data_IF_362595217691
#
_entry.id   IF_362595217691
#
_cell.length_a   1.000
_cell.length_b   1.000
_cell.length_c   1.000
_cell.angle_alpha   90.00
_cell.angle_beta   90.00
_cell.angle_gamma   90.00
#
_symmetry.space_group_name_H-M   'P 1'
#
loop_
_entity.id
_entity.type
_entity.pdbx_description
1 polymer ?
#
# COMPACT_ATOMS: atom_id res chain seq x y z
N UNK A 1 19.40 -7.02 -15.74
CA UNK A 1 18.56 -6.61 -14.60
C UNK A 1 17.60 -7.27 -14.15
N UNK A 2 17.46 -7.81 -13.12
CA UNK A 2 16.88 -9.23 -12.35
C UNK A 2 15.34 -9.02 -11.91
N UNK A 3 14.25 -9.11 -13.50
CA UNK A 3 13.13 -8.18 -12.33
C UNK A 3 12.61 -9.63 -11.09
N UNK A 4 12.69 -10.57 -11.55
CA UNK A 4 12.23 -12.18 -10.74
C UNK A 4 13.03 -11.77 -9.22
N UNK A 5 14.20 -11.02 -9.15
CA UNK A 5 14.96 -10.77 -7.92
C UNK A 5 13.93 -9.55 -7.09
N UNK A 6 13.41 -8.31 -8.05
CA UNK A 6 12.84 -7.07 -7.82
C UNK A 6 11.39 -7.55 -6.66
N UNK A 7 10.86 -8.18 -8.16
CA UNK A 7 9.16 -9.18 -7.65
C UNK A 7 9.84 -9.72 -6.11
N UNK A 8 10.41 -10.96 -6.23
CA UNK A 8 10.29 -11.55 -4.94
C UNK A 8 10.62 -10.68 -3.66
N UNK A 9 11.91 -9.66 -3.90
CA UNK A 9 12.01 -9.30 -2.72
C UNK A 9 11.05 -8.47 -1.83
N UNK A 10 10.09 -7.36 -3.33
CA UNK A 10 9.25 -6.37 -2.74
C UNK A 10 8.18 -7.36 -2.05
N UNK A 11 7.96 -8.38 -2.97
CA UNK A 11 6.63 -9.13 -2.36
C UNK A 11 6.73 -9.89 -1.06
N UNK A 12 7.87 -10.36 -0.77
CA UNK A 12 8.80 -10.85 0.39
C UNK A 12 8.48 -9.84 1.63
N UNK A 13 9.05 -8.42 1.23
CA UNK A 13 9.21 -7.39 2.49
C UNK A 13 7.24 -6.86 2.83
N UNK A 14 6.46 -6.72 1.68
CA UNK A 14 5.11 -6.98 1.83
C UNK A 14 4.83 -7.87 2.91
N UNK A 15 5.17 -8.86 2.42
CA UNK A 15 4.31 -9.86 3.47
C UNK A 15 4.71 -9.99 4.63
N UNK A 16 6.25 -9.47 4.90
CA UNK A 16 6.49 -9.39 6.31
C UNK A 16 6.07 -8.83 7.01
N UNK A 17 6.10 -7.44 6.16
CA UNK A 17 5.14 -5.78 7.05
C UNK A 17 3.35 -6.49 7.56
N UNK A 18 3.24 -7.20 6.60
CA UNK A 18 1.76 -7.32 7.12
C UNK A 18 1.34 -8.38 7.95
N UNK A 19 2.37 -9.32 7.94
CA UNK A 19 2.37 -10.51 8.68
C UNK A 19 2.93 -10.87 10.32
N UNK A 20 4.04 -10.00 10.58
CA UNK A 20 4.61 -9.92 11.21
C UNK A 20 4.69 -8.66 12.35
N UNK A 21 4.70 -7.75 11.53
CA UNK A 21 4.40 -6.23 12.27
C UNK A 21 2.94 -5.54 12.10
N UNK A 22 1.89 -5.82 11.07
CA UNK A 22 0.84 -5.47 11.11
C UNK A 22 -0.63 -6.11 11.67
N UNK A 23 -0.13 -7.50 11.37
CA UNK A 23 -1.59 -8.56 11.73
C UNK A 23 -0.71 -9.88 13.26
N UNK A 24 0.18 -9.31 13.58
CA UNK A 24 0.73 -10.00 14.46
C UNK A 24 -0.48 -9.59 15.65
N UNK A 25 -0.57 -11.20 16.41
CA UNK A 25 -1.67 -11.06 17.33
C UNK A 25 -3.05 -10.30 17.23
N UNK A 26 -3.23 -9.92 15.95
CA UNK A 26 -4.69 -9.57 15.20
C UNK A 26 -5.62 -10.96 14.78
N UNK A 27 -6.62 -10.83 15.33
CA UNK A 27 -7.63 -12.41 14.92
C UNK A 27 -9.11 -11.58 14.53
N UNK A 28 -9.41 -12.28 13.28
CA UNK A 28 -10.93 -12.67 12.94
C UNK A 28 -10.90 -13.72 12.97
N UNK A 29 -12.82 -13.56 13.79
CA UNK A 29 -13.30 -15.07 14.19
C UNK A 29 -12.17 -16.06 15.00
N UNK A 30 -11.88 -15.62 15.43
CA UNK A 30 -10.69 -16.16 16.61
C UNK A 30 -9.49 -16.80 15.95
N UNK A 31 -9.48 -16.56 14.78
CA UNK A 31 -8.30 -16.99 13.55
C UNK A 31 -7.72 -16.34 13.51
N UNK A 32 -6.14 -16.12 13.58
CA UNK A 32 -4.79 -15.31 13.37
C UNK A 32 -5.21 -15.06 11.95
N UNK A 33 -4.59 -13.73 11.72
CA UNK A 33 -4.62 -13.21 10.40
C UNK A 33 -3.06 -13.77 9.58
N UNK A 34 -2.71 -14.61 8.56
CA UNK A 34 -1.72 -14.55 7.91
C UNK A 34 -2.44 -14.58 6.66
N UNK A 35 -1.35 -13.73 5.95
CA UNK A 35 -1.32 -13.99 4.20
C UNK A 35 -0.17 -14.37 3.51
N UNK A 36 -0.39 -15.20 2.46
CA UNK A 36 0.16 -15.60 1.65
C UNK A 36 0.88 -17.47 2.20
N UNK A 37 1.60 -17.57 1.38
CA UNK A 37 2.35 -18.64 1.28
C UNK A 37 3.91 -18.77 1.26
N UNK A 38 5.09 -19.33 1.88
CA UNK A 38 6.42 -19.30 1.28
C UNK A 38 6.70 -19.88 0.07
N UNK A 39 5.87 -21.24 -0.06
CA UNK A 39 6.29 -21.57 -1.13
C UNK A 39 5.46 -20.68 -2.38
N UNK A 40 4.64 -19.24 -2.43
CA UNK A 40 4.43 -18.30 -3.36
C UNK A 40 5.61 -17.86 -3.83
N UNK A 41 6.37 -17.23 -2.67
CA UNK A 41 7.56 -16.08 -3.49
C UNK A 41 8.88 -17.28 -3.74
N UNK A 42 9.02 -18.44 -4.06
CA UNK A 42 9.73 -19.09 -4.42
C UNK A 42 9.14 -19.13 -6.10
N UNK A 43 8.14 -19.46 -6.05
CA UNK A 43 7.43 -20.11 -7.35
C UNK A 43 7.38 -18.82 -8.46
N UNK A 44 6.94 -17.31 -7.90
CA UNK A 44 6.33 -16.69 -8.65
C UNK A 44 7.59 -15.91 -9.40
N UNK A 45 7.53 -15.14 -10.50
CA UNK A 45 8.10 -14.58 -11.71
C UNK A 45 7.21 -13.57 -12.42
N UNK A 46 7.96 -12.79 -13.09
CA UNK A 46 7.37 -11.34 -13.79
C UNK A 46 6.39 -12.26 -14.97
N UNK A 47 6.48 -13.25 -15.25
CA UNK A 47 5.43 -14.18 -16.50
C UNK A 47 4.46 -15.39 -16.16
N UNK A 48 4.31 -15.30 -14.52
CA UNK A 48 3.33 -15.83 -13.88
C UNK A 48 2.02 -14.43 -12.43
N UNK A 49 2.50 -13.62 -13.12
CA UNK A 49 1.33 -12.26 -11.75
C UNK A 49 0.46 -13.02 -11.26
N UNK A 50 -0.01 -13.67 -12.22
CA UNK A 50 -1.77 -13.91 -11.05
C UNK A 50 -1.45 -14.74 -10.23
N UNK A 51 -0.38 -15.62 -9.74
CA UNK A 51 -0.01 -15.76 -8.67
C UNK A 51 -0.54 -15.08 -7.20
N UNK A 52 -0.16 -13.83 -7.32
CA UNK A 52 -0.68 -12.66 -6.30
C UNK A 52 -2.13 -12.67 -6.46
N UNK A 53 -2.87 -13.22 -7.31
CA UNK A 53 -4.21 -13.32 -7.59
C UNK A 53 -4.73 -13.73 -6.13
N UNK A 54 -4.18 -15.10 -5.70
CA UNK A 54 -4.77 -16.04 -4.66
C UNK A 54 -4.68 -14.93 -2.89
N UNK A 55 -3.56 -14.20 -2.76
CA UNK A 55 -3.32 -13.39 -1.55
C UNK A 55 -4.45 -12.44 -1.85
N UNK A 56 -4.91 -11.32 -2.74
CA UNK A 56 -5.97 -11.01 -3.21
C UNK A 56 -7.21 -11.16 -2.50
N UNK A 57 -7.50 -12.61 -3.04
CA UNK A 57 -8.67 -13.12 -2.65
C UNK A 57 -8.67 -13.60 -1.08
N UNK A 58 -7.37 -14.07 -1.03
CA UNK A 58 -7.64 -14.11 1.02
C UNK A 58 -7.81 -13.03 1.50
N UNK A 59 -6.93 -11.88 1.23
CA UNK A 59 -7.28 -10.64 1.86
C UNK A 59 -8.89 -10.21 1.81
N UNK A 60 -9.55 -10.64 0.26
CA UNK A 60 -11.08 -9.88 0.22
C UNK A 60 -11.53 -11.01 1.10
N UNK A 61 -11.30 -12.27 1.02
CA UNK A 61 -12.45 -13.11 2.42
C UNK A 61 -11.88 -12.05 3.33
N UNK A 62 -10.91 -12.00 4.10
CA UNK A 62 -10.81 -11.74 5.39
C UNK A 62 -11.46 -10.46 5.59
N UNK A 63 -11.58 -9.21 4.55
CA UNK A 63 -12.37 -7.96 4.60
C UNK A 63 -14.16 -8.35 4.99
N UNK A 64 -14.71 -9.47 4.02
CA UNK A 64 -15.74 -10.03 3.71
C UNK A 64 -16.01 -10.22 5.55
N UNK A 65 -15.14 -11.19 6.36
CA UNK A 65 -15.25 -12.10 7.69
C UNK A 65 -15.14 -10.01 8.72
N UNK A 66 -14.27 -9.09 8.54
CA UNK A 66 -14.34 -8.47 9.20
C UNK A 66 -15.74 -7.57 9.48
N UNK A 67 -16.05 -7.03 7.96
CA UNK A 67 -17.34 -6.55 7.42
C UNK A 67 -18.65 -7.52 8.40
N UNK A 68 -18.68 -8.63 8.94
CA UNK A 68 -19.78 -9.90 9.44
C UNK A 68 -19.44 -8.80 10.47
N UNK A 69 -18.01 -8.82 11.71
CA UNK A 69 -18.74 -8.86 12.76
C UNK A 69 -19.35 -7.50 13.31
N UNK A 70 -19.81 -6.69 12.16
CA UNK A 70 -20.66 -5.37 12.43
C UNK A 70 -22.02 -6.16 12.62
N UNK A 71 -22.37 -7.14 12.07
CA UNK A 71 -23.66 -7.56 12.10
C UNK A 71 -23.70 -8.29 13.93
N UNK A 72 -22.68 -8.05 14.58
CA UNK A 72 -22.90 -8.93 15.91
C UNK A 72 -23.04 -7.46 16.77
N UNK A 73 -23.77 -8.56 18.17
CA UNK A 73 -24.57 -7.21 19.46
C UNK A 73 -23.68 -6.71 19.90
N UNK A 74 -22.31 -7.41 20.03
CA UNK A 74 -21.40 -7.13 20.97
C UNK A 74 -20.47 -6.51 19.97
N UNK A 75 -20.26 -6.06 18.79
CA UNK A 75 -18.98 -5.44 18.20
C UNK A 75 -17.45 -4.87 19.03
N UNK A 76 -16.92 -5.27 18.73
CA UNK A 76 -15.03 -4.24 18.88
C UNK A 76 -15.11 -3.18 17.83
N UNK A 77 -16.02 -2.06 17.74
CA UNK A 77 -15.65 -1.37 16.63
C UNK A 77 -14.47 -0.60 16.24
N UNK A 78 -13.14 -0.74 17.46
CA UNK A 78 -11.54 -0.60 17.43
C UNK A 78 -11.29 -1.30 16.62
N UNK A 79 -11.43 -2.84 16.84
CA UNK A 79 -10.73 -4.00 16.32
C UNK A 79 -11.29 -3.76 14.61
N UNK A 80 -12.80 -3.57 14.77
CA UNK A 80 -13.29 -3.75 13.20
C UNK A 80 -12.40 -2.70 12.06
N UNK A 81 -12.01 -0.97 12.60
CA UNK A 81 -11.88 -0.09 11.95
C UNK A 81 -10.17 -0.74 12.19
N UNK A 82 -9.54 -0.66 12.79
CA UNK A 82 -7.75 -1.02 12.82
C UNK A 82 -7.70 -2.34 11.71
N UNK A 83 -8.44 -3.02 11.37
CA UNK A 83 -8.70 -4.63 10.43
C UNK A 83 -8.62 -3.98 8.80
N UNK A 84 -10.14 -2.94 9.21
CA UNK A 84 -10.28 -2.80 8.04
C UNK A 84 -9.17 -1.99 7.09
N UNK A 85 -8.76 -0.92 7.83
CA UNK A 85 -7.53 0.06 7.35
C UNK A 85 -6.31 -0.69 7.26
N UNK A 86 -5.94 -1.97 7.59
CA UNK A 86 -4.77 -2.78 7.46
C UNK A 86 -5.02 -3.78 6.01
N UNK A 87 -6.32 -4.17 6.07
CA UNK A 87 -6.74 -5.34 5.10
C UNK A 87 -6.76 -4.65 3.73
N UNK A 88 -7.53 -2.90 3.46
CA UNK A 88 -7.28 -2.31 2.33
C UNK A 88 -6.09 -1.94 2.22
N UNK A 89 -5.28 -1.93 2.86
CA UNK A 89 -3.93 -1.63 2.73
C UNK A 89 -3.50 -2.56 2.53
N UNK A 90 -3.22 -3.95 2.56
CA UNK A 90 -2.64 -5.28 2.02
C UNK A 90 -3.05 -5.37 0.76
N UNK A 91 -4.60 -5.37 0.39
CA UNK A 91 -4.81 -5.58 -0.73
C UNK A 91 -4.55 -4.29 -1.41
N UNK A 92 -4.95 -3.07 -1.63
CA UNK A 92 -3.94 -2.79 -2.59
C UNK A 92 -2.19 -2.56 -3.02
N UNK A 93 -1.89 -2.76 -2.03
CA UNK A 93 -0.36 -3.47 -1.96
C UNK A 93 -0.06 -4.34 -2.96
N UNK A 94 -0.59 -5.56 -2.85
CA UNK A 94 -0.45 -6.93 -3.68
C UNK A 94 -1.37 -6.49 -4.75
N UNK A 95 -1.99 -5.63 -4.73
CA UNK A 95 -2.65 -5.09 -5.93
C UNK A 95 -1.78 -4.00 -7.14
N UNK A 96 -1.04 -3.35 -6.15
CA UNK A 96 -0.12 -2.46 -7.49
C UNK A 96 1.20 -3.15 -7.25
N UNK A 97 1.47 -4.67 -6.65
CA UNK A 97 2.90 -5.21 -7.09
C UNK A 97 2.52 -5.97 -8.26
N UNK A 98 1.20 -6.98 -8.67
CA UNK A 98 0.83 -6.73 -9.88
C UNK A 98 0.66 -6.10 -11.10
N UNK A 99 0.05 -4.89 -10.88
CA UNK A 99 -0.18 -4.12 -11.59
C UNK A 99 1.35 -3.60 -12.28
N UNK A 100 2.57 -3.01 -11.44
CA UNK A 100 3.38 -2.30 -11.46
C UNK A 100 4.50 -3.40 -12.32
N UNK A 101 4.61 -4.56 -11.51
CA UNK A 101 5.20 -5.44 -12.99
C UNK A 101 4.51 -5.53 -14.22
N UNK A 102 3.28 -5.86 -14.05
CA UNK A 102 2.65 -6.10 -15.26
C UNK A 102 2.73 -4.88 -16.69
N UNK A 103 2.90 -3.33 -16.19
CA UNK A 103 3.35 -2.29 -16.93
C UNK A 103 4.84 -2.64 -17.20
N UNK A 104 5.42 -2.96 -16.39
CA UNK A 104 7.26 -3.04 -16.24
C UNK A 104 7.35 -4.20 -17.50
N UNK A 105 6.37 -5.35 -17.72
CA UNK A 105 6.62 -6.40 -18.64
C UNK A 105 6.41 -6.20 -20.15
N UNK A 106 5.26 -5.00 -19.81
CA UNK A 106 4.91 -4.41 -21.29
C UNK A 106 5.84 -3.97 -22.19
N UNK A 107 6.53 -2.85 -21.52
CA UNK A 107 7.99 -2.06 -21.29
C UNK A 107 9.25 -2.99 -21.67
N UNK A 108 9.12 -4.28 -21.85
CA UNK A 108 10.27 -5.31 -21.89
C UNK A 108 10.07 -5.71 -23.51
N UNK A 109 11.31 -5.22 -24.36
CA UNK A 109 11.58 -5.85 -24.93
C UNK A 109 13.39 -6.79 -25.46
N UNK A 110 13.29 -7.33 -26.83
CA UNK A 110 14.15 -8.16 -26.41
C UNK A 110 15.36 -7.78 -27.59
N UNK A 111 16.91 -7.40 -27.18
CA UNK A 111 17.82 -6.93 -28.11
C UNK A 111 18.83 -8.07 -28.29
N UNK A 112 19.44 -8.74 -29.04
CA UNK A 112 20.71 -9.93 -29.08
C UNK A 112 20.39 -10.45 -27.82
N UNK A 113 18.87 -11.48 -27.48
CA UNK A 113 19.23 -11.98 -26.29
C UNK A 113 19.12 -11.31 -25.30
N UNK A 114 19.76 -10.42 -24.66
CA UNK A 114 19.50 -9.98 -23.62
C UNK A 114 18.04 -9.00 -23.75
N UNK A 115 17.19 -9.03 -22.18
CA UNK A 115 15.84 -8.39 -22.03
C UNK A 115 15.74 -7.16 -21.94
N UNK A 116 15.53 -5.81 -22.82
CA UNK A 116 16.07 -4.72 -22.20
C UNK A 116 14.51 -4.28 -22.12
N UNK A 117 14.67 -3.05 -20.79
CA UNK A 117 13.17 -1.89 -20.68
C UNK A 117 13.60 -0.36 -21.07
N UNK A 118 12.40 -0.46 -21.88
CA UNK A 118 12.56 1.45 -22.62
C UNK A 118 11.81 2.19 -21.01
N UNK A 119 12.85 2.23 -19.94
CA UNK A 119 12.13 2.70 -18.87
C UNK A 119 13.02 4.05 -18.89
N UNK A 120 12.22 5.44 -19.32
CA UNK A 120 12.79 6.43 -18.74
C UNK A 120 12.38 7.19 -17.51
N UNK A 121 13.36 7.75 -16.70
CA UNK A 121 13.58 8.54 -15.48
C UNK A 121 12.22 9.40 -15.61
N UNK A 122 11.92 9.98 -16.19
CA UNK A 122 11.22 11.13 -16.23
C UNK A 122 9.47 10.71 -16.29
N UNK A 123 9.93 9.18 -16.80
CA UNK A 123 8.28 8.61 -17.21
C UNK A 123 7.85 8.46 -15.68
N UNK A 124 9.36 7.65 -15.19
CA UNK A 124 9.03 6.91 -13.71
C UNK A 124 8.66 8.10 -12.55
N UNK A 125 9.50 9.58 -12.70
CA UNK A 125 8.99 10.66 -11.98
C UNK A 125 7.59 10.79 -12.14
N UNK A 126 7.30 10.88 -13.23
CA UNK A 126 5.31 11.53 -13.67
C UNK A 126 4.46 10.61 -13.15
N UNK A 127 4.82 8.95 -13.19
CA UNK A 127 3.79 8.08 -12.43
C UNK A 127 3.87 8.35 -10.93
N UNK A 128 5.45 8.59 -10.90
CA UNK A 128 5.25 8.76 -8.69
C UNK A 128 4.77 9.85 -8.21
N UNK A 129 5.05 11.49 -8.81
CA UNK A 129 4.16 12.45 -8.54
C UNK A 129 2.38 12.29 -8.95
N UNK A 130 2.39 11.75 -10.21
CA UNK A 130 1.03 11.34 -10.74
C UNK A 130 0.25 10.63 -9.24
N UNK A 131 0.65 9.66 -8.97
CA UNK A 131 0.38 8.30 -7.38
C UNK A 131 0.48 9.14 -6.24
N UNK A 132 1.39 10.50 -6.15
CA UNK A 132 1.13 11.31 -4.79
C UNK A 132 0.02 11.85 -5.05
N UNK A 133 -0.28 12.79 -6.16
CA UNK A 133 -1.38 13.85 -6.26
C UNK A 133 -2.57 13.06 -5.91
N UNK A 134 -3.04 11.42 -6.37
CA UNK A 134 -4.00 11.04 -6.06
C UNK A 134 -4.23 10.79 -4.82
N UNK A 135 -3.01 10.52 -4.16
CA UNK A 135 -3.15 9.95 -2.59
C UNK A 135 -3.10 11.66 -1.64
N UNK A 136 -2.60 12.94 -2.14
CA UNK A 136 -3.38 13.70 -1.39
C UNK A 136 -4.60 14.43 -1.65
N UNK A 137 -4.82 14.31 -2.59
CA UNK A 137 -6.64 13.88 -3.05
C UNK A 137 -7.67 13.25 -2.13
N UNK A 138 -7.13 12.27 -2.09
CA UNK A 138 -7.84 11.55 -0.76
C UNK A 138 -7.37 11.95 0.51
N UNK A 139 -6.66 11.88 1.02
CA UNK A 139 -6.51 12.73 2.30
C UNK A 139 -7.12 14.08 2.59
N UNK A 140 -7.43 15.06 1.63
CA UNK A 140 -7.58 16.51 1.82
C UNK A 140 -9.30 15.92 1.11
N UNK A 141 -9.62 15.47 1.08
CA UNK A 141 -11.22 14.81 0.71
C UNK A 141 -11.82 14.24 2.31
N UNK A 142 -11.28 13.69 2.91
CA UNK A 142 -11.82 13.01 4.45
C UNK A 142 -12.58 14.08 5.08
N UNK A 143 -13.28 13.87 5.84
CA UNK A 143 -13.96 14.62 6.88
C UNK A 143 -12.96 15.07 8.01
N UNK A 144 -13.81 16.32 7.83
CA UNK A 144 -12.68 17.72 8.63
C UNK A 144 -12.44 17.21 10.16
N UNK A 145 -12.98 16.69 10.77
CA UNK A 145 -12.64 15.52 11.96
C UNK A 145 -11.38 15.04 12.20
N UNK A 146 -10.81 14.27 11.02
CA UNK A 146 -9.40 13.79 10.59
C UNK A 146 -8.88 15.18 9.89
N UNK A 147 -8.68 16.28 9.05
CA UNK A 147 -7.86 17.02 8.82
C UNK A 147 -7.30 17.90 10.02
N UNK A 148 -8.67 18.19 10.59
CA UNK A 148 -8.16 18.96 11.99
C UNK A 148 -6.76 18.93 12.87
N UNK A 149 -5.94 17.37 12.44
CA UNK A 149 -5.25 16.66 12.79
C UNK A 149 -3.47 17.17 12.46
N UNK A 150 -2.76 17.80 13.26
CA UNK A 150 -1.47 17.95 12.71
C UNK A 150 -0.63 17.10 12.13
N UNK A 151 -1.10 16.10 12.65
CA UNK A 151 -0.24 14.41 12.24
C UNK A 151 -0.82 14.71 11.04
N UNK A 152 -1.84 14.45 10.17
CA UNK A 152 -2.39 14.85 8.45
C UNK A 152 -1.85 15.68 8.55
N UNK A 153 -1.92 16.80 8.86
CA UNK A 153 -1.35 18.39 8.15
C UNK A 153 0.19 18.04 7.31
N UNK A 154 1.10 17.11 8.54
CA UNK A 154 2.73 17.07 8.46
C UNK A 154 2.34 16.01 7.28
N UNK A 155 1.95 14.82 7.41
CA UNK A 155 1.80 14.23 6.20
C UNK A 155 1.38 14.63 4.68
N UNK A 156 0.59 15.75 4.58
CA UNK A 156 0.03 16.17 3.75
C UNK A 156 0.98 17.37 3.05
N UNK A 157 1.72 17.50 3.78
CA UNK A 157 3.10 18.36 3.58
C UNK A 157 4.09 17.92 2.99
N UNK A 158 4.05 16.69 2.93
CA UNK A 158 5.20 15.76 2.76
C UNK A 158 5.51 15.45 1.25
N UNK A 159 3.46 14.53 0.89
CA UNK A 159 3.01 15.06 -1.11
C UNK A 159 3.32 16.06 -1.39
N UNK A 160 3.05 17.47 -0.57
CA UNK A 160 2.91 18.26 -1.32
C UNK A 160 4.44 19.02 -1.80
N UNK A 161 5.46 17.97 -1.09
CA UNK A 161 6.71 18.01 -1.43
C UNK A 161 7.15 17.22 -2.36
N UNK A 162 7.00 16.02 -2.55
CA UNK A 162 7.20 15.30 -3.54
C UNK A 162 6.25 15.59 -5.27
N UNK A 163 5.11 16.02 -4.94
CA UNK A 163 4.82 16.64 -6.67
C UNK A 163 5.90 17.21 -7.41
N UNK A 164 6.17 17.91 -6.96
CA UNK A 164 6.99 19.05 -7.65
C UNK A 164 8.68 18.20 -7.94
N UNK A 165 8.98 17.60 -7.34
CA UNK A 165 10.28 16.84 -7.31
C UNK A 165 10.25 16.42 -9.03
N UNK A 166 12.00 16.51 -9.19
CA UNK A 166 11.96 16.35 -11.00
C UNK A 166 13.01 15.08 -10.77
N UNK A 167 13.13 14.39 -9.39
CA UNK A 167 14.11 13.98 -9.15
C UNK A 167 14.20 12.48 -8.36
N UNK A 168 14.55 11.23 -9.06
CA UNK A 168 14.10 9.83 -7.82
C UNK A 168 14.55 10.01 -6.52
N UNK A 169 15.49 10.41 -6.44
CA UNK A 169 16.52 10.00 -5.12
C UNK A 169 15.64 10.86 -3.81
N UNK A 170 14.99 12.17 -4.57
CA UNK A 170 14.50 12.95 -4.03
C UNK A 170 13.02 12.28 -3.32
N UNK A 171 12.59 12.28 -4.36
CA UNK A 171 11.19 11.21 -4.19
C UNK A 171 11.11 10.28 -2.86
N UNK A 172 12.45 9.42 -3.54
CA UNK A 172 12.53 7.94 -2.12
C UNK A 172 12.86 8.50 -1.31
N UNK A 173 13.55 9.44 -0.53
CA UNK A 173 13.93 10.43 0.59
C UNK A 173 12.81 10.65 1.35
N UNK A 174 11.64 11.42 0.02
CA UNK A 174 10.48 12.30 0.78
C UNK A 174 9.64 11.12 1.02
N UNK A 175 9.41 10.21 0.41
CA UNK A 175 8.34 8.80 0.82
C UNK A 175 8.93 7.74 1.45
N UNK A 176 10.32 7.62 2.12
CA UNK A 176 10.35 7.01 3.97
C UNK A 176 9.76 8.16 4.72
N UNK A 177 9.82 9.80 4.90
CA UNK A 177 9.70 10.74 5.77
C UNK A 177 7.65 10.04 5.81
N UNK A 178 7.14 10.25 4.47
CA UNK A 178 6.01 9.90 4.44
C UNK A 178 5.92 8.60 4.91
N UNK A 179 6.03 7.50 4.88
CA UNK A 179 5.80 5.86 5.21
C UNK A 179 6.08 6.25 6.94
N UNK A 180 6.99 6.56 7.29
CA UNK A 180 7.27 7.31 9.02
C UNK A 180 5.96 7.69 9.63
N UNK A 181 5.97 9.27 9.03
CA UNK A 181 4.38 9.78 9.23
C UNK A 181 3.20 8.89 9.36
N UNK A 182 3.26 7.83 8.37
CA UNK A 182 1.98 7.28 7.96
C UNK A 182 1.95 6.33 9.00
N UNK A 183 2.82 5.67 9.77
CA UNK A 183 3.11 4.75 10.87
C UNK A 183 1.85 5.39 12.43
N UNK A 184 2.70 6.54 12.09
CA UNK A 184 1.75 7.13 13.10
C UNK A 184 0.06 7.50 13.04
N UNK A 185 -0.55 7.70 11.83
CA UNK A 185 -1.71 7.48 11.20
C UNK A 185 -2.41 6.32 11.67
N UNK A 186 -1.59 5.38 10.98
CA UNK A 186 -2.17 3.77 11.14
C UNK A 186 -2.49 3.51 12.46
N UNK A 187 -1.98 4.09 14.03
CA UNK A 187 -2.46 4.30 15.32
C UNK A 187 -3.61 4.87 15.48
N UNK A 188 -4.85 4.55 15.32
CA UNK A 188 -6.37 5.25 14.90
C UNK A 188 -7.00 5.83 16.13
N UNK A 189 -6.12 5.40 17.46
CA UNK A 189 -5.96 6.21 18.67
C UNK A 189 -5.71 7.58 18.83
N UNK A 190 -5.44 8.29 17.86
CA UNK A 190 -5.15 9.59 18.04
C UNK A 190 -5.91 10.42 16.57
N UNK A 191 -6.78 9.64 15.52
CA UNK A 191 -7.72 10.46 14.66
C UNK A 191 -8.92 10.08 15.04
N UNK A 192 -9.68 9.20 15.75
CA UNK A 192 -10.75 8.51 15.94
C UNK A 192 -11.25 8.84 17.37
N UNK A 193 -12.40 9.98 17.56
CA UNK A 193 -12.68 9.86 19.11
C UNK A 193 -14.15 8.28 18.90
N UNK A 194 -13.10 7.32 19.51
CA UNK A 194 -13.58 6.04 19.86
C UNK A 194 -15.45 6.55 20.14
N UNK A 195 -15.85 7.33 20.84
CA UNK A 195 -16.83 7.36 21.93
C UNK A 195 -18.21 8.38 20.84
N UNK A 196 -17.70 8.56 19.57
CA UNK A 196 -18.22 9.21 18.63
C UNK A 196 -18.73 7.85 17.90
N UNK A 197 -18.13 6.78 17.56
CA UNK A 197 -18.32 6.11 16.94
C UNK A 197 -19.65 4.91 17.46
N UNK A 198 -20.29 5.39 19.14
CA UNK A 198 -21.39 4.62 19.42
C UNK A 198 -22.73 5.00 19.27
N UNK A 199 -22.68 6.17 18.32
CA UNK A 199 -23.91 6.73 18.38
C UNK A 199 -24.72 6.81 16.99
N UNK A 200 -23.81 6.74 15.78
CA UNK A 200 -24.03 7.34 14.23
C UNK A 200 -23.76 6.04 12.90
N UNK A 201 -24.39 5.89 11.74
CA UNK A 201 -24.00 5.08 11.32
C UNK A 201 -22.71 6.04 9.98
N UNK A 202 -22.45 7.14 10.61
CA UNK A 202 -21.36 8.60 9.66
C UNK A 202 -20.19 7.89 10.02
N UNK A 203 -19.66 7.27 10.89
CA UNK A 203 -18.47 6.64 11.26
C UNK A 203 -17.80 5.44 10.47
N UNK A 204 -18.30 4.45 10.21
CA UNK A 204 -18.32 3.20 9.52
C UNK A 204 -18.17 3.93 7.93
N UNK A 205 -18.89 4.58 7.31
CA UNK A 205 -18.10 5.76 6.15
C UNK A 205 -17.15 6.31 6.46
N UNK A 206 -17.01 6.95 7.19
CA UNK A 206 -15.39 7.88 7.79
C UNK A 206 -14.51 6.83 7.47
N UNK A 207 -14.25 5.55 8.09
CA UNK A 207 -13.34 4.67 8.56
C UNK A 207 -13.22 4.20 7.02
N UNK A 208 -14.53 3.37 5.34
CA UNK A 208 -14.22 3.38 4.41
C UNK A 208 -13.12 4.21 3.56
N UNK A 209 -13.94 5.53 4.17
CA UNK A 209 -13.07 6.69 3.03
C UNK A 209 -11.24 6.68 3.90
N UNK A 210 -11.34 6.38 5.11
CA UNK A 210 -9.53 6.37 5.68
C UNK A 210 -9.36 5.58 5.52
N UNK A 211 -9.64 4.42 4.86
CA UNK A 211 -9.32 3.36 4.78
C UNK A 211 -8.49 3.00 3.00
N UNK A 212 -9.77 3.26 2.56
CA UNK A 212 -9.16 4.10 0.97
C UNK A 212 -8.46 5.28 1.00
N UNK A 213 -8.08 6.22 1.39
CA UNK A 213 -7.02 6.80 1.32
C UNK A 213 -5.47 6.21 1.48
N UNK A 214 -5.92 5.24 2.86
CA UNK A 214 -4.56 4.63 3.71
C UNK A 214 -3.92 3.76 2.33
N UNK A 215 -5.01 2.87 1.50
CA UNK A 215 -4.95 2.50 0.52
C UNK A 215 -3.88 2.57 -0.23
N UNK A 216 -4.20 3.84 -0.58
CA UNK A 216 -3.37 4.17 -2.28
C UNK A 216 -2.30 4.86 -1.50
N UNK A 217 -2.20 5.89 -0.52
CA UNK A 217 -1.26 5.83 0.36
C UNK A 217 0.27 4.79 0.36
N UNK A 218 -0.59 3.44 0.55
CA UNK A 218 0.28 1.97 -0.02
C UNK A 218 0.81 1.90 -1.27
N UNK A 219 -0.24 1.88 -2.18
CA UNK A 219 0.20 1.70 -3.26
C UNK A 219 1.32 2.78 -3.52
N UNK A 220 1.71 3.74 -3.27
CA UNK A 220 2.24 4.89 -3.58
C UNK A 220 3.75 4.51 -3.01
N UNK A 221 3.74 3.57 -1.63
CA UNK A 221 4.85 3.12 -1.22
C UNK A 221 5.66 2.14 -1.94
N UNK A 222 4.54 0.72 -2.31
CA UNK A 222 4.95 0.07 -3.19
C UNK A 222 5.40 0.11 -4.41
N UNK A 223 4.75 1.69 -5.22
CA UNK A 223 5.19 2.08 -6.77
C UNK A 223 6.77 2.63 -6.63
N UNK A 224 7.07 3.23 -5.73
CA UNK A 224 8.35 4.57 -5.24
C UNK A 224 9.44 3.07 -5.05
N UNK A 225 9.06 1.58 -4.15
CA UNK A 225 9.75 0.55 -4.02
C UNK A 225 10.17 0.17 -5.52
N UNK A 226 9.36 -0.19 -6.25
CA UNK A 226 9.11 -0.99 -7.39
C UNK A 226 10.21 -0.12 -8.26
N UNK A 227 9.97 0.89 -8.40
CA UNK A 227 10.10 1.76 -9.88
C UNK A 227 11.85 2.67 -9.17
N UNK A 228 11.82 2.74 -8.24
CA UNK A 228 13.11 2.92 -8.01
C UNK A 228 14.32 1.94 -8.07
N UNK A 229 14.21 0.76 -7.71
CA UNK A 229 14.75 -0.58 -7.77
C UNK A 229 15.27 -0.59 -9.12
N UNK A 230 14.24 -0.60 -10.32
CA UNK A 230 14.29 -0.76 -11.35
C UNK A 230 15.11 0.53 -12.19
N UNK A 231 15.11 1.43 -11.96
CA UNK A 231 15.62 2.52 -12.14
C UNK A 231 17.66 2.28 -11.76
N UNK A 232 17.79 2.03 -10.51
CA UNK A 232 18.60 1.83 -9.73
C UNK A 232 19.55 0.31 -10.80
N UNK A 233 18.77 -0.38 -11.12
CA UNK A 233 19.15 -1.56 -11.65
C UNK A 233 19.61 -1.29 -13.34
N UNK A 234 18.84 -0.13 -14.12
CA UNK A 234 18.50 0.28 -14.88
C UNK A 234 20.17 0.93 -15.74
N UNK A 235 20.25 1.72 -14.70
CA UNK A 235 21.81 3.01 -14.41
C UNK A 235 22.81 2.21 -13.83
N UNK A 236 22.83 0.61 -13.09
CA UNK A 236 24.13 0.16 -13.14
C UNK A 236 24.68 -0.66 -14.72
N UNK A 237 24.27 -0.03 -16.10
CA UNK A 237 24.83 -0.79 -16.99
C UNK A 237 26.26 0.05 -17.20
N UNK A 238 27.50 -0.05 -16.27
CA UNK A 238 28.53 -0.34 -16.70
C UNK A 238 29.42 -1.34 -17.09
#
# INVERSE_FOLDING_TARGET
MNFNLILKKTLGEILIYFNEECFKDLKINNKNIKLGSEDLIEKITTDNLDMIDSIIQEVNILRQENQELLTRSNVDHKLYASTEILLSSAFEAFKKVKESFTDLNFLKHSQSDVKLIDLNEKFVIRKLTSNCQRVLNKYENLPSRFLDNLKVEELLNCFKKIIPCENINEIVVLAKEVLIKQDEIKRLDYFIDYNALIDEYGWVHDIVKLSSANAEHMGLIVNVEIFSNVIAQAGLKI
#
